data_IF_217803353300
#
_entry.id   IF_217803353300
#
_cell.length_a   1.000
_cell.length_b   1.000
_cell.length_c   1.000
_cell.angle_alpha   90.00
_cell.angle_beta   90.00
_cell.angle_gamma   90.00
#
_symmetry.space_group_name_H-M   'P 1'
#
loop_
_entity.id
_entity.type
_entity.pdbx_description
1 polymer ?
#
# COMPACT_ATOMS: atom_id res chain seq x y z
N UNK A 1 43.67 -17.58 7.11
CA UNK A 1 43.15 -17.80 6.22
C UNK A 1 42.08 -18.93 6.15
N UNK A 2 40.63 -18.83 6.33
CA UNK A 2 39.98 -18.22 5.22
C UNK A 2 38.93 -17.30 5.50
N UNK A 3 38.20 -16.25 5.01
CA UNK A 3 37.00 -15.52 5.53
C UNK A 3 36.24 -15.70 3.86
N UNK A 4 35.01 -17.18 4.49
CA UNK A 4 34.35 -17.41 3.71
C UNK A 4 33.40 -16.48 3.41
N UNK A 5 33.67 -15.52 2.73
CA UNK A 5 32.08 -14.60 2.63
C UNK A 5 31.29 -14.80 1.19
N UNK A 6 30.33 -15.68 1.66
CA UNK A 6 29.27 -16.64 0.64
C UNK A 6 28.53 -14.64 0.13
N UNK A 7 29.15 -14.69 -1.42
CA UNK A 7 28.66 -13.68 -1.94
C UNK A 7 26.70 -13.46 -1.92
N UNK A 8 26.06 -12.68 -1.35
CA UNK A 8 24.57 -12.26 -1.28
C UNK A 8 24.36 -12.58 -2.73
N UNK A 9 23.28 -13.31 -3.54
CA UNK A 9 23.03 -13.71 -4.95
C UNK A 9 21.54 -12.08 -5.46
N UNK A 10 22.58 -11.30 -6.16
CA UNK A 10 21.72 -10.21 -6.61
C UNK A 10 20.29 -10.31 -6.98
N UNK A 11 19.54 -9.06 -6.30
CA UNK A 11 17.90 -9.30 -6.74
C UNK A 11 17.72 -10.16 -8.12
N UNK A 12 17.24 -11.77 -8.62
CA UNK A 12 16.67 -11.65 -9.71
C UNK A 12 15.87 -10.91 -9.99
N UNK A 13 15.22 -10.53 -11.20
CA UNK A 13 14.35 -9.69 -11.78
C UNK A 13 13.13 -10.66 -11.44
N UNK A 14 12.28 -10.52 -11.00
CA UNK A 14 11.32 -12.03 -10.83
C UNK A 14 10.26 -11.22 -12.36
N UNK A 15 10.07 -12.14 -13.32
CA UNK A 15 8.85 -11.74 -14.34
C UNK A 15 7.50 -10.98 -13.24
N UNK A 16 7.46 -9.58 -13.95
CA UNK A 16 6.05 -9.25 -13.10
C UNK A 16 5.04 -10.01 -13.69
N UNK A 17 3.84 -9.92 -12.63
CA UNK A 17 2.87 -10.35 -12.35
C UNK A 17 1.74 -9.86 -13.55
N UNK A 18 1.78 -10.46 -14.56
CA UNK A 18 0.89 -9.70 -15.47
C UNK A 18 -0.52 -9.91 -14.84
N UNK A 19 -1.45 -10.18 -13.52
CA UNK A 19 -2.45 -9.68 -12.99
C UNK A 19 -2.30 -8.90 -12.37
N UNK A 20 -1.04 -8.59 -11.51
CA UNK A 20 -1.31 -7.08 -10.52
C UNK A 20 -0.80 -5.90 -11.87
N UNK A 21 -0.28 -6.04 -12.80
CA UNK A 21 -0.47 -4.97 -14.00
C UNK A 21 -2.04 -4.34 -13.81
N UNK A 22 -3.54 -5.77 -14.61
CA UNK A 22 -4.61 -5.27 -14.51
C UNK A 22 -5.09 -5.15 -13.26
N UNK A 23 -4.84 -5.23 -12.07
CA UNK A 23 -5.30 -4.92 -10.76
C UNK A 23 -4.78 -3.48 -10.38
N UNK A 24 -3.85 -3.53 -10.92
CA UNK A 24 -3.45 -1.90 -10.99
C UNK A 24 -4.09 -0.99 -11.98
N UNK A 25 -4.70 -0.99 -12.71
CA UNK A 25 -5.54 -0.40 -13.43
C UNK A 25 -7.22 0.10 -12.92
N UNK A 26 -7.46 -0.74 -11.94
CA UNK A 26 -8.45 -0.36 -11.71
C UNK A 26 -8.37 1.06 -10.88
N UNK A 27 -9.59 1.98 -10.18
CA UNK A 27 -9.65 2.73 -9.34
C UNK A 27 -9.54 2.36 -8.48
N UNK A 28 -8.97 2.20 -7.38
CA UNK A 28 -9.41 2.34 -5.98
C UNK A 28 -8.67 3.65 -4.90
N UNK A 29 -9.38 3.40 -3.58
CA UNK A 29 -9.38 4.41 -2.39
C UNK A 29 -7.59 4.29 -2.24
N UNK A 30 -7.10 5.06 -2.41
CA UNK A 30 -5.51 4.84 -2.01
C UNK A 30 -5.13 5.46 -0.97
N UNK A 31 -4.46 4.93 0.06
CA UNK A 31 -4.22 5.80 1.53
C UNK A 31 -2.93 6.21 1.45
N UNK A 32 -2.82 7.31 1.79
CA UNK A 32 -1.60 8.11 2.12
C UNK A 32 -1.75 8.63 3.69
N UNK A 33 -0.79 7.74 4.69
CA UNK A 33 -0.26 7.67 6.02
C UNK A 33 0.30 9.49 6.24
N UNK A 34 0.19 10.27 7.25
CA UNK A 34 1.25 11.17 6.82
C UNK A 34 1.18 11.60 8.74
N UNK A 35 2.19 12.73 9.32
CA UNK A 35 2.55 12.89 10.05
C UNK A 35 1.08 13.61 11.06
N UNK A 36 0.51 13.63 12.41
CA UNK A 36 -0.65 13.76 12.51
C UNK A 36 -0.28 15.09 13.09
N UNK A 37 -1.59 16.03 12.46
CA UNK A 37 -1.55 17.83 12.43
C UNK A 37 -1.24 18.20 11.17
N UNK A 38 -0.60 17.15 9.70
CA UNK A 38 -0.44 17.62 8.69
C UNK A 38 -1.01 17.32 7.68
N UNK A 39 -2.64 16.36 7.89
CA UNK A 39 -3.45 16.27 6.96
C UNK A 39 -4.10 17.09 6.02
N UNK A 40 -4.38 18.34 6.07
CA UNK A 40 -4.68 19.22 5.20
C UNK A 40 -3.44 19.65 4.31
N UNK A 41 -2.57 19.59 5.14
CA UNK A 41 -1.33 20.08 3.87
C UNK A 41 -1.27 19.45 3.12
N UNK A 42 -1.39 17.82 3.46
CA UNK A 42 -1.27 16.67 2.27
C UNK A 42 -2.27 16.57 1.43
N UNK A 43 -3.34 16.57 1.91
CA UNK A 43 -4.39 17.07 0.87
C UNK A 43 -4.44 17.82 0.15
N UNK A 44 -3.81 19.04 0.39
CA UNK A 44 -3.22 20.28 -0.89
C UNK A 44 -2.21 19.94 -1.77
N UNK A 45 -1.13 18.89 -1.07
CA UNK A 45 -0.30 18.36 -1.99
C UNK A 45 -0.89 17.41 -2.65
N UNK A 46 -1.68 16.73 -2.37
CA UNK A 46 -2.08 15.42 -3.07
C UNK A 46 -2.83 15.95 -4.16
N UNK A 47 -3.83 17.07 -3.85
CA UNK A 47 -4.29 17.82 -5.17
C UNK A 47 -3.43 18.56 -6.50
N UNK A 48 -2.49 19.42 -5.64
CA UNK A 48 -2.13 19.79 -6.77
C UNK A 48 -1.10 19.26 -7.44
N UNK A 49 -0.56 17.77 -7.25
CA UNK A 49 -0.02 16.73 -8.31
C UNK A 49 -0.83 16.24 -8.97
N UNK A 50 -1.69 15.88 -8.68
CA UNK A 50 -2.88 15.05 -9.53
C UNK A 50 -3.88 15.53 -9.95
N UNK A 51 -3.66 17.46 -9.91
CA UNK A 51 -4.64 18.17 -10.93
C UNK A 51 -6.51 18.59 -10.19
N UNK A 52 -7.01 19.45 -10.73
CA UNK A 52 -8.17 20.03 -10.47
C UNK A 52 -9.42 18.65 -10.43
N UNK A 53 -9.05 17.53 -11.05
CA UNK A 53 -9.87 16.70 -11.46
C UNK A 53 -10.23 15.82 -10.02
N UNK A 54 -8.74 15.12 -9.14
CA UNK A 54 -8.54 14.96 -7.89
C UNK A 54 -9.54 15.05 -6.99
N UNK A 55 -10.06 14.02 -6.15
CA UNK A 55 -10.64 14.17 -4.87
C UNK A 55 -9.52 13.57 -3.92
N UNK A 56 -9.94 14.23 -2.79
CA UNK A 56 -9.09 13.50 -1.43
C UNK A 56 -10.07 13.55 -0.37
N UNK A 57 -10.42 12.46 0.76
CA UNK A 57 -11.10 12.76 1.83
C UNK A 57 -9.92 12.73 2.77
N UNK A 58 -10.07 13.96 4.13
CA UNK A 58 -9.10 14.16 4.82
C UNK A 58 -9.57 13.03 5.93
N UNK A 59 -8.60 11.79 6.56
CA UNK A 59 -8.78 11.23 7.62
C UNK A 59 -7.86 11.55 8.88
N UNK A 60 -8.20 11.37 10.19
CA UNK A 60 -7.08 11.03 11.33
C UNK A 60 -5.77 9.89 10.74
N UNK A 61 -4.48 10.96 10.33
CA UNK A 61 -3.32 10.55 10.24
C UNK A 61 -3.21 10.35 8.34
N UNK A 62 -3.74 10.78 8.19
CA UNK A 62 -3.93 10.69 6.32
C UNK A 62 -5.10 10.93 5.45
N UNK A 63 -4.84 10.92 4.11
CA UNK A 63 -5.96 10.90 3.37
C UNK A 63 -5.79 10.11 2.08
N UNK A 64 -7.40 9.85 1.96
CA UNK A 64 -7.66 8.65 0.45
C UNK A 64 -7.78 9.95 -0.42
N UNK A 65 -7.84 8.74 -1.15
CA UNK A 65 -7.89 9.46 -2.41
C UNK A 65 -7.99 8.48 -3.65
N UNK A 66 -8.89 8.39 -4.63
CA UNK A 66 -9.38 7.68 -5.95
C UNK A 66 -8.09 7.74 -6.81
N UNK A 67 -7.27 6.69 -7.20
CA UNK A 67 -6.16 6.46 -8.29
C UNK A 67 -6.57 4.77 -8.53
N UNK A 68 -5.57 4.77 -9.50
CA UNK A 68 -4.98 3.52 -10.15
C UNK A 68 -3.71 3.63 -10.22
N UNK A 69 -2.53 2.63 -10.41
CA UNK A 69 -1.45 2.31 -10.10
C UNK A 69 -0.68 3.19 -10.74
N UNK A 70 -0.88 4.17 -11.93
CA UNK A 70 -0.13 5.45 -12.35
C UNK A 70 -0.43 6.47 -11.12
N UNK A 71 -1.53 6.66 -10.43
CA UNK A 71 -1.83 7.87 -9.70
C UNK A 71 -1.36 7.51 -8.40
N UNK A 72 -0.56 6.22 -8.14
CA UNK A 72 0.03 6.03 -7.06
C UNK A 72 1.44 5.78 -7.14
N UNK A 73 2.02 5.95 -8.47
CA UNK A 73 3.40 5.80 -8.98
C UNK A 73 3.39 7.75 -8.73
N UNK A 74 2.90 8.32 -9.18
CA UNK A 74 2.76 9.81 -9.36
C UNK A 74 2.79 10.03 -7.91
N UNK A 75 2.02 9.94 -7.34
CA UNK A 75 2.28 10.28 -5.44
C UNK A 75 3.15 9.52 -5.34
N UNK A 76 4.21 8.72 -5.64
CA UNK A 76 5.16 8.03 -4.94
C UNK A 76 6.34 9.17 -5.25
N UNK A 77 6.39 9.38 -6.29
CA UNK A 77 7.72 10.25 -7.14
C UNK A 77 7.34 11.77 -6.63
N UNK A 78 6.08 12.39 -6.38
CA UNK A 78 6.24 13.85 -6.28
C UNK A 78 5.66 13.85 -4.67
N UNK A 79 5.22 13.63 -3.92
CA UNK A 79 4.61 13.54 -2.35
C UNK A 79 6.10 13.77 -1.86
N UNK A 80 5.74 14.65 -1.03
CA UNK A 80 7.01 14.91 0.48
C UNK A 80 6.39 14.56 1.50
N UNK A 81 4.72 14.95 2.01
CA UNK A 81 4.15 14.93 3.09
C UNK A 81 3.88 13.25 3.47
N UNK A 82 3.45 12.08 2.48
CA UNK A 82 3.30 11.15 2.38
C UNK A 82 4.43 10.02 2.74
N UNK A 83 4.09 9.63 3.77
CA UNK A 83 5.15 8.75 4.46
C UNK A 83 5.52 7.09 3.64
N UNK A 84 3.95 7.05 2.85
CA UNK A 84 3.92 5.91 1.81
C UNK A 84 2.83 5.92 0.78
N UNK A 85 2.72 5.19 -0.27
CA UNK A 85 0.98 5.42 -0.77
C UNK A 85 0.68 3.83 -0.61
N UNK A 86 -0.47 3.74 0.17
CA UNK A 86 -0.89 2.25 0.40
C UNK A 86 -1.63 1.99 -0.62
N UNK A 87 -2.16 0.59 -0.94
CA UNK A 87 -2.91 -0.23 -1.46
C UNK A 87 -3.66 -0.67 -0.79
N UNK A 88 -5.04 -0.56 -0.61
CA UNK A 88 -5.84 -1.06 0.17
C UNK A 88 -6.61 -2.47 -0.20
N UNK A 89 -6.44 -3.66 0.10
CA UNK A 89 -6.88 -4.67 -0.64
C UNK A 89 -8.28 -5.45 0.12
N UNK A 90 -8.36 -4.85 1.75
CA UNK A 90 -9.61 -6.26 2.03
C UNK A 90 -10.01 -4.73 3.24
N UNK A 91 -11.04 -4.82 3.79
CA UNK A 91 -11.55 -4.17 4.69
C UNK A 91 -12.97 -4.97 4.89
N UNK A 92 -13.33 -5.14 6.34
CA UNK A 92 -14.17 -5.41 7.17
C UNK A 92 -13.99 -5.55 8.92
N UNK A 93 -15.00 -5.81 9.94
CA UNK A 93 -15.09 -5.86 10.90
C UNK A 93 -14.36 -6.74 11.60
N UNK A 94 -13.72 -7.08 12.92
CA UNK A 94 -13.04 -7.93 13.52
C UNK A 94 -13.58 -7.84 14.30
N UNK A 95 -14.04 -9.37 14.95
CA UNK A 95 -14.38 -9.46 16.29
C UNK A 95 -13.53 -10.70 17.09
N UNK A 96 -13.02 -11.63 16.35
CA UNK A 96 -12.00 -12.60 16.48
C UNK A 96 -11.27 -12.68 15.83
N UNK A 97 -10.12 -13.84 16.01
CA UNK A 97 -8.90 -13.77 14.93
C UNK A 97 -9.69 -14.94 13.79
N UNK A 98 -10.53 -15.62 14.05
CA UNK A 98 -11.21 -15.99 12.35
C UNK A 98 -11.33 -15.17 11.38
N UNK A 99 -11.71 -13.92 12.09
CA UNK A 99 -12.08 -13.16 10.97
C UNK A 99 -11.63 -12.44 10.07
N UNK A 100 -9.96 -11.90 10.52
CA UNK A 100 -9.24 -11.74 10.36
C UNK A 100 -8.67 -12.87 9.47
N UNK A 101 -8.66 -14.37 9.68
CA UNK A 101 -8.42 -15.08 8.72
C UNK A 101 -9.40 -15.49 7.17
N UNK A 102 -10.51 -15.22 7.36
CA UNK A 102 -11.71 -15.11 6.72
C UNK A 102 -11.37 -13.90 5.27
N UNK A 103 -10.65 -12.66 6.56
CA UNK A 103 -10.92 -11.63 5.29
C UNK A 103 -9.64 -11.90 4.63
N UNK A 104 -8.44 -11.91 5.59
CA UNK A 104 -7.42 -12.37 4.93
C UNK A 104 -7.37 -12.98 3.21
N UNK A 105 -8.41 -14.63 3.55
CA UNK A 105 -8.84 -15.82 2.68
C UNK A 105 -9.07 -14.89 1.37
N UNK A 106 -10.03 -13.82 1.28
CA UNK A 106 -10.92 -12.94 0.04
C UNK A 106 -9.90 -12.40 -0.93
N UNK A 107 -8.59 -12.28 -0.63
CA UNK A 107 -7.73 -11.32 -1.21
C UNK A 107 -7.22 -12.12 -2.18
N UNK A 108 -7.01 -11.96 -3.38
CA UNK A 108 -6.48 -12.90 -4.65
C UNK A 108 -5.02 -12.57 -4.63
N UNK A 109 -4.32 -13.20 -3.33
CA UNK A 109 -2.89 -12.94 -3.24
C UNK A 109 -1.90 -13.40 -4.47
N UNK A 110 -2.64 -14.44 -5.56
CA UNK A 110 -1.99 -14.69 -6.49
C UNK A 110 -1.77 -13.61 -7.79
N UNK A 111 -2.74 -13.11 -7.54
CA UNK A 111 -2.36 -10.94 -7.89
C UNK A 111 -0.76 -10.42 -7.93
N UNK A 112 -1.02 -10.85 -6.37
CA UNK A 112 -0.15 -9.41 -5.60
C UNK A 112 1.56 -10.02 -5.78
N UNK A 113 1.97 -11.36 -5.15
CA UNK A 113 2.83 -11.93 -4.85
C UNK A 113 2.65 -13.57 -5.40
N UNK A 114 4.13 -13.98 -5.90
CA UNK A 114 4.17 -14.98 -6.81
C UNK A 114 5.15 -16.26 -5.90
N UNK A 115 4.88 -17.83 -5.53
CA UNK A 115 5.91 -18.37 -4.81
C UNK A 115 7.44 -17.89 -5.05
N UNK A 116 8.03 -17.31 -5.69
CA UNK A 116 9.54 -16.70 -6.48
C UNK A 116 9.88 -15.65 -4.96
N UNK A 117 8.49 -15.09 -4.86
CA UNK A 117 8.50 -13.57 -3.90
C UNK A 117 8.35 -13.72 -2.55
N UNK A 118 9.10 -13.15 -1.68
CA UNK A 118 8.99 -13.22 -0.02
C UNK A 118 7.77 -11.82 0.09
N UNK A 119 7.27 -11.23 1.30
CA UNK A 119 6.44 -10.78 1.75
C UNK A 119 6.75 -10.48 3.41
N UNK A 120 6.71 -9.23 3.99
CA UNK A 120 6.48 -8.95 5.56
C UNK A 120 5.06 -8.44 5.81
N UNK A 121 4.74 -8.99 6.95
CA UNK A 121 3.13 -8.60 7.10
C UNK A 121 3.97 -7.80 8.32
N UNK A 122 3.40 -6.66 8.16
CA UNK A 122 3.28 -5.81 9.65
C UNK A 122 1.82 -5.50 10.43
N UNK A 123 1.95 -6.05 11.72
CA UNK A 123 0.59 -5.68 12.71
C UNK A 123 0.04 -4.49 13.04
N UNK A 124 -0.55 -3.76 12.73
CA UNK A 124 -0.96 -2.75 14.13
C UNK A 124 -2.26 -2.35 14.18
N UNK A 125 -1.96 -2.56 15.93
CA UNK A 125 -3.19 -2.32 16.58
C UNK A 125 -4.06 -1.43 17.47
N UNK A 126 -5.20 -1.05 17.61
CA UNK A 126 -5.71 -0.13 18.70
C UNK A 126 -6.67 -0.45 19.31
N UNK A 127 -6.62 -0.41 20.30
CA UNK A 127 -7.84 -1.25 21.05
C UNK A 127 -8.98 -2.63 20.74
N UNK A 128 -7.78 -3.18 20.41
CA UNK A 128 -8.28 -4.44 19.93
C UNK A 128 -8.46 -5.62 21.13
N UNK A 129 -9.51 -6.30 20.98
CA UNK A 129 -9.93 -7.39 21.36
C UNK A 129 -8.86 -8.39 21.94
N UNK A 130 -8.03 -8.72 21.25
CA UNK A 130 -6.96 -9.48 20.90
C UNK A 130 -6.03 -8.63 21.90
#
# INVERSE_FOLDING_TARGET
>A
MSDGSTPVPAPQRVPGNQKAAQVGDALVSLFLPCAGGTEDLLAEEVMRILGPEASGEVLRGGVLVEGNALTAMHLNLESRLAQRVLWPLAHGPYENEHDLYALARTVPWNAWVTPAQTFRIDTAAQRSPL
#
